data_IF_497165607833
#
_entry.id   IF_497165607833
#
_cell.length_a   1.000
_cell.length_b   1.000
_cell.length_c   1.000
_cell.angle_alpha   90.00
_cell.angle_beta   90.00
_cell.angle_gamma   90.00
#
_symmetry.space_group_name_H-M   'P 1'
#
loop_
_entity.id
_entity.type
_entity.pdbx_description
1 polymer ?
#
# COMPACT_ATOMS: atom_id res chain seq x y z
N UNK A 1 6.01 -20.54 24.50
CA UNK A 1 5.56 -19.53 24.21
C UNK A 1 4.02 -19.94 23.88
N UNK A 2 2.37 -18.76 24.01
CA UNK A 2 1.15 -19.73 23.84
C UNK A 2 1.05 -18.40 22.47
N UNK A 3 0.51 -18.44 21.29
CA UNK A 3 0.52 -17.89 20.36
C UNK A 3 -1.45 -18.08 19.77
N UNK A 4 -1.87 -16.95 20.06
CA UNK A 4 -3.15 -17.16 19.29
C UNK A 4 -3.19 -16.48 17.58
N UNK A 5 -3.96 -17.63 17.06
CA UNK A 5 -3.78 -16.77 16.05
C UNK A 5 -5.49 -17.20 14.94
N UNK A 6 -5.82 -16.21 14.43
CA UNK A 6 -7.13 -15.96 13.23
C UNK A 6 -7.95 -17.29 13.19
N UNK A 7 -9.08 -17.23 13.11
CA UNK A 7 -9.68 -18.08 12.33
C UNK A 7 -9.80 -17.90 10.35
N UNK A 8 -9.93 -18.98 9.63
CA UNK A 8 -9.44 -18.40 8.23
C UNK A 8 -8.07 -19.05 8.05
N UNK A 9 -7.16 -19.29 8.42
CA UNK A 9 -5.74 -19.60 8.13
C UNK A 9 -5.69 -21.07 7.74
N UNK A 10 -6.78 -21.95 7.93
CA UNK A 10 -6.68 -23.38 7.33
C UNK A 10 -7.53 -23.23 6.34
N UNK A 11 -6.96 -24.01 4.91
CA UNK A 11 -8.14 -24.46 3.43
C UNK A 11 -9.24 -24.76 3.68
N UNK A 12 -9.26 -25.98 4.78
CA UNK A 12 -10.17 -26.64 4.63
C UNK A 12 -11.45 -26.11 5.93
N UNK A 13 -11.01 -26.06 6.82
CA UNK A 13 -12.19 -25.74 7.80
C UNK A 13 -11.84 -23.94 8.23
N UNK A 14 -13.13 -23.49 9.01
CA UNK A 14 -13.19 -22.18 9.97
C UNK A 14 -13.08 -22.30 11.13
N UNK A 15 -11.97 -22.62 11.64
CA UNK A 15 -11.49 -22.63 13.26
C UNK A 15 -10.50 -21.94 13.39
N UNK A 16 -10.23 -20.97 15.12
CA UNK A 16 -9.01 -20.37 15.03
C UNK A 16 -7.92 -21.84 15.60
N UNK A 17 -7.03 -21.20 15.85
CA UNK A 17 -5.81 -22.24 16.33
C UNK A 17 -4.98 -21.51 16.78
N UNK A 18 -4.37 -22.67 18.09
CA UNK A 18 -3.39 -21.57 19.43
C UNK A 18 -1.78 -22.59 19.17
N UNK A 19 -0.78 -21.94 18.62
CA UNK A 19 0.19 -22.52 18.25
C UNK A 19 1.27 -22.63 19.78
N UNK A 20 1.59 -24.09 20.48
CA UNK A 20 2.03 -24.53 21.89
C UNK A 20 3.62 -24.57 21.67
N UNK A 21 4.47 -23.37 22.07
CA UNK A 21 5.65 -23.72 21.88
C UNK A 21 6.20 -23.86 23.13
N UNK A 22 6.37 -25.15 23.73
CA UNK A 22 7.21 -26.34 25.01
C UNK A 22 8.76 -26.26 24.92
N UNK A 23 9.48 -25.65 25.71
CA UNK A 23 10.89 -25.67 26.13
C UNK A 23 11.84 -26.33 27.35
N UNK A 24 12.14 -27.65 27.12
CA UNK A 24 12.31 -28.63 28.25
C UNK A 24 13.60 -27.48 28.93
N UNK A 25 14.59 -26.96 28.23
CA UNK A 25 15.60 -26.56 28.79
C UNK A 25 15.78 -25.14 28.73
N UNK A 26 14.99 -24.58 29.45
CA UNK A 26 14.78 -23.07 29.66
C UNK A 26 15.54 -22.45 30.79
N UNK A 27 16.63 -21.18 30.45
CA UNK A 27 17.37 -20.59 30.97
C UNK A 27 16.50 -20.56 32.20
N UNK A 28 17.09 -20.19 33.43
CA UNK A 28 16.73 -19.80 34.87
C UNK A 28 15.94 -18.21 34.84
N UNK A 29 16.31 -17.59 33.95
CA UNK A 29 16.04 -16.02 33.81
C UNK A 29 14.35 -16.66 33.12
N UNK A 30 14.20 -17.06 32.46
CA UNK A 30 12.64 -17.28 31.81
C UNK A 30 11.84 -19.04 32.29
N UNK A 31 12.24 -19.39 33.53
CA UNK A 31 11.81 -20.40 34.28
C UNK A 31 10.45 -19.93 34.40
N UNK A 32 9.38 -20.94 35.07
CA UNK A 32 8.12 -20.34 35.22
C UNK A 32 7.36 -19.18 34.00
N UNK A 33 8.15 -18.58 33.22
CA UNK A 33 7.43 -17.36 32.34
C UNK A 33 6.89 -17.88 31.05
N UNK A 34 5.97 -16.98 30.59
CA UNK A 34 5.28 -17.67 29.35
C UNK A 34 5.01 -16.17 28.50
N UNK A 35 5.72 -16.17 27.12
CA UNK A 35 5.73 -15.36 26.23
C UNK A 35 3.78 -15.62 25.60
N UNK A 36 3.03 -15.10 26.10
CA UNK A 36 1.62 -14.95 25.34
C UNK A 36 1.59 -13.57 24.32
N UNK A 37 1.21 -14.46 23.12
CA UNK A 37 1.45 -13.40 22.06
C UNK A 37 -0.02 -13.65 21.26
N UNK A 38 -0.53 -12.38 21.27
CA UNK A 38 -1.80 -12.81 20.48
C UNK A 38 -1.52 -12.07 18.83
N UNK A 39 -1.31 -12.96 17.91
CA UNK A 39 -1.67 -12.95 16.27
C UNK A 39 -2.92 -12.35 16.02
N UNK A 40 -3.75 -12.52 15.95
CA UNK A 40 -5.10 -12.35 15.49
C UNK A 40 -5.36 -11.31 14.91
N UNK A 41 -4.58 -10.46 15.32
CA UNK A 41 -4.88 -9.03 14.71
C UNK A 41 -4.19 -8.75 13.31
N UNK A 42 -3.19 -9.97 13.31
CA UNK A 42 -2.08 -9.80 12.10
C UNK A 42 -2.20 -10.84 11.02
N UNK A 43 -2.27 -10.35 9.58
CA UNK A 43 -2.98 -11.39 8.30
C UNK A 43 -2.61 -11.01 7.37
N UNK A 44 -2.13 -11.37 5.97
CA UNK A 44 -2.95 -10.95 4.98
C UNK A 44 -4.03 -11.36 4.74
N UNK A 45 -5.33 -10.89 3.99
CA UNK A 45 -6.15 -11.51 3.12
C UNK A 45 -5.92 -12.10 1.74
N UNK A 46 -6.05 -13.51 1.87
CA UNK A 46 -5.40 -13.93 0.21
C UNK A 46 -6.62 -13.89 -0.60
N UNK A 47 -7.95 -14.56 0.25
CA UNK A 47 -9.07 -14.51 -0.56
C UNK A 47 -10.12 -14.01 0.55
N UNK A 48 -11.83 -14.30 0.28
CA UNK A 48 -12.61 -13.99 1.05
C UNK A 48 -12.81 -14.71 2.04
N UNK A 49 -11.96 -15.87 2.20
CA UNK A 49 -12.20 -16.75 2.89
C UNK A 49 -10.96 -17.64 3.49
N UNK A 50 -9.95 -17.06 3.04
CA UNK A 50 -8.31 -17.96 3.56
C UNK A 50 -7.66 -16.49 3.61
N UNK A 51 -6.41 -16.58 4.32
CA UNK A 51 -5.81 -15.65 5.03
C UNK A 51 -4.35 -16.63 5.52
N UNK A 52 -3.05 -15.67 5.37
CA UNK A 52 -2.24 -16.16 5.24
C UNK A 52 -1.59 -14.93 6.21
N UNK A 53 -0.25 -15.18 7.16
CA UNK A 53 0.86 -14.39 6.64
C UNK A 53 2.08 -14.30 5.63
N UNK A 54 1.99 -12.63 5.48
CA UNK A 54 3.09 -12.21 4.44
C UNK A 54 4.41 -12.62 5.26
N UNK A 55 5.24 -13.18 4.50
CA UNK A 55 6.82 -13.36 4.48
C UNK A 55 7.31 -12.64 5.75
N UNK A 56 7.14 -10.99 5.75
CA UNK A 56 7.68 -10.05 6.77
C UNK A 56 6.47 -9.55 8.09
N UNK A 57 5.30 -10.42 7.92
CA UNK A 57 4.69 -10.25 9.04
C UNK A 57 5.32 -11.76 9.81
N UNK A 58 5.40 -12.57 9.19
CA UNK A 58 5.65 -14.05 10.09
C UNK A 58 7.55 -13.64 10.49
N UNK A 59 8.11 -12.88 10.24
CA UNK A 59 9.45 -12.58 10.48
C UNK A 59 8.88 -10.90 11.90
N UNK A 60 8.14 -10.92 11.68
CA UNK A 60 7.76 -9.87 12.59
C UNK A 60 7.54 -10.30 14.33
N UNK A 61 6.58 -11.71 13.67
CA UNK A 61 6.04 -12.61 14.78
C UNK A 61 7.24 -13.10 15.36
N UNK A 62 8.35 -13.26 14.51
CA UNK A 62 9.35 -14.68 14.95
C UNK A 62 10.79 -13.53 15.93
N UNK A 63 10.54 -12.20 15.16
CA UNK A 63 11.17 -10.94 16.07
C UNK A 63 11.00 -11.04 17.39
N UNK A 64 9.67 -10.86 17.50
CA UNK A 64 9.14 -11.33 19.03
C UNK A 64 9.75 -12.22 20.18
N UNK A 65 9.68 -13.05 18.89
CA UNK A 65 10.51 -14.51 20.00
C UNK A 65 11.80 -14.38 20.70
N UNK A 66 12.16 -13.62 19.32
CA UNK A 66 13.82 -13.55 19.03
C UNK A 66 14.30 -12.84 20.31
N UNK A 67 13.50 -11.51 20.78
CA UNK A 67 13.75 -10.73 21.75
C UNK A 67 13.29 -11.22 22.93
N UNK A 68 12.17 -12.20 23.35
CA UNK A 68 11.93 -13.05 24.43
C UNK A 68 12.95 -13.61 24.65
N UNK A 69 13.88 -14.33 23.63
CA UNK A 69 15.55 -15.30 23.55
C UNK A 69 16.53 -14.50 24.16
N UNK A 70 16.57 -13.22 24.35
CA UNK A 70 17.23 -11.94 24.06
C UNK A 70 18.63 -11.81 22.81
N UNK A 71 17.71 -12.29 21.49
CA UNK A 71 18.79 -12.23 20.49
C UNK A 71 18.21 -11.16 19.49
N UNK A 72 18.87 -9.82 20.59
CA UNK A 72 18.33 -8.47 20.11
C UNK A 72 19.10 -8.24 18.66
N UNK A 73 20.09 -8.36 18.33
CA UNK A 73 21.12 -8.68 17.36
C UNK A 73 20.18 -8.92 15.78
N UNK A 74 19.69 -10.25 15.94
CA UNK A 74 18.36 -10.81 15.10
C UNK A 74 17.35 -9.54 14.48
N UNK A 75 16.72 -9.01 15.63
CA UNK A 75 16.04 -8.35 15.35
C UNK A 75 16.43 -6.94 14.87
N UNK A 76 17.81 -6.06 15.70
CA UNK A 76 18.39 -4.99 14.65
C UNK A 76 18.52 -5.37 13.41
N UNK A 77 18.99 -6.48 13.36
CA UNK A 77 19.51 -7.00 11.71
C UNK A 77 17.82 -7.28 10.92
N UNK A 78 16.93 -7.81 11.11
CA UNK A 78 16.01 -7.58 10.31
C UNK A 78 15.41 -6.04 10.29
N UNK A 79 15.30 -5.26 11.26
CA UNK A 79 14.49 -3.98 10.88
C UNK A 79 15.70 -3.12 9.93
N UNK A 80 17.02 -3.16 9.99
CA UNK A 80 18.07 -2.54 9.49
C UNK A 80 17.44 -3.03 7.83
N UNK A 81 17.54 -4.59 7.65
CA UNK A 81 16.81 -5.25 6.39
C UNK A 81 16.20 -4.25 5.79
N UNK A 82 15.12 -4.17 6.60
CA UNK A 82 13.59 -3.55 5.92
C UNK A 82 14.06 -2.05 5.48
N UNK A 83 14.67 -1.73 6.60
CA UNK A 83 14.97 0.21 6.17
C UNK A 83 16.09 -0.08 4.82
N UNK A 84 16.54 -0.83 4.72
CA UNK A 84 17.81 -1.17 3.41
C UNK A 84 16.89 -1.59 2.60
N UNK A 85 16.03 -2.31 2.10
CA UNK A 85 14.62 -2.48 1.20
C UNK A 85 13.82 -1.35 0.96
N UNK A 86 13.41 -0.84 1.62
CA UNK A 86 12.82 0.41 1.77
C UNK A 86 13.56 1.56 0.59
N UNK A 87 14.78 2.12 0.63
CA UNK A 87 15.62 2.72 0.24
C UNK A 87 15.93 1.68 -1.44
N UNK A 88 16.35 0.67 -1.51
CA UNK A 88 16.23 -0.28 -2.81
C UNK A 88 15.16 -0.15 -3.61
N UNK A 89 14.08 -0.51 -2.89
CA UNK A 89 12.79 -0.23 -3.92
C UNK A 89 12.61 0.82 -4.38
N UNK A 90 13.00 2.27 -3.51
CA UNK A 90 12.48 3.66 -3.77
C UNK A 90 13.22 4.31 -5.10
N UNK A 91 14.69 3.49 -5.00
CA UNK A 91 15.75 3.79 -6.22
C UNK A 91 14.99 3.04 -7.52
N UNK A 92 14.89 2.10 -7.18
CA UNK A 92 13.99 1.05 -8.22
C UNK A 92 12.92 1.39 -8.96
N UNK A 93 12.22 2.43 -8.70
CA UNK A 93 11.08 3.17 -8.82
C UNK A 93 11.48 4.22 -9.92
N UNK A 94 12.84 4.50 -10.27
CA UNK A 94 13.27 5.42 -11.07
C UNK A 94 13.13 5.14 -12.28
N UNK A 95 13.27 3.80 -13.16
CA UNK A 95 12.56 2.97 -14.31
C UNK A 95 11.28 3.22 -14.68
N UNK A 96 10.53 2.33 -13.95
CA UNK A 96 8.92 2.70 -14.35
C UNK A 96 8.43 3.82 -13.94
N UNK A 97 8.63 4.78 -12.97
CA UNK A 97 8.35 6.28 -13.10
C UNK A 97 8.83 6.94 -14.51
N UNK A 98 9.88 6.75 -14.69
CA UNK A 98 10.34 7.47 -16.38
C UNK A 98 9.69 6.52 -17.66
N UNK A 99 9.60 5.36 -17.47
CA UNK A 99 8.52 4.46 -18.61
C UNK A 99 7.34 5.51 -18.54
N UNK A 100 6.61 5.13 -17.24
CA UNK A 100 5.43 6.59 -17.18
C UNK A 100 5.11 7.55 -17.36
N UNK A 101 6.05 8.60 -17.14
CA UNK A 101 6.08 9.67 -17.83
C UNK A 101 6.76 9.64 -19.25
N UNK A 102 7.49 8.63 -19.69
CA UNK A 102 7.70 9.06 -21.55
C UNK A 102 6.43 8.46 -21.80
N UNK A 103 5.80 7.29 -21.49
CA UNK A 103 4.24 6.75 -21.84
C UNK A 103 2.86 8.08 -22.01
N UNK A 104 2.77 8.41 -21.10
CA UNK A 104 1.87 9.11 -20.92
C UNK A 104 2.14 10.49 -22.22
N UNK A 105 3.92 11.14 -22.21
CA UNK A 105 4.18 12.04 -22.76
C UNK A 105 3.56 11.44 -25.02
N UNK A 106 4.12 10.27 -24.98
CA UNK A 106 3.82 9.89 -25.99
C UNK A 106 1.56 9.76 -26.79
N UNK A 107 1.29 9.29 -25.41
CA UNK A 107 0.06 9.49 -25.50
C UNK A 107 -0.77 10.69 -25.89
N UNK A 108 -0.18 11.87 -24.90
CA UNK A 108 -0.17 13.65 -25.92
C UNK A 108 0.15 13.44 -26.90
N UNK A 109 1.27 13.40 -26.98
CA UNK A 109 1.52 13.40 -29.09
C UNK A 109 0.63 12.80 -29.65
N UNK A 110 0.09 11.50 -29.68
CA UNK A 110 -0.83 10.89 -30.24
C UNK A 110 -2.25 11.51 -30.54
N UNK A 111 -2.82 12.31 -29.10
CA UNK A 111 -3.80 12.97 -29.05
C UNK A 111 -3.43 14.71 -29.55
N UNK A 112 -2.44 15.39 -29.28
CA UNK A 112 -2.23 16.66 -29.68
C UNK A 112 -2.85 17.08 -31.16
N UNK A 113 -2.98 16.26 -32.15
CA UNK A 113 -3.50 16.60 -33.38
C UNK A 113 -4.92 16.64 -33.31
N UNK A 114 -5.68 15.22 -32.57
CA UNK A 114 -6.99 15.99 -32.34
C UNK A 114 -7.64 16.91 -31.21
N UNK A 115 -6.77 17.35 -30.42
CA UNK A 115 -6.84 18.16 -29.37
C UNK A 115 -6.86 19.27 -29.00
N UNK A 116 -6.27 20.17 -30.53
CA UNK A 116 -5.85 21.84 -30.97
C UNK A 116 -7.07 21.96 -31.70
N UNK A 117 -8.43 21.05 -32.38
CA UNK A 117 -9.64 22.05 -32.69
C UNK A 117 -10.67 22.15 -31.60
N UNK A 118 -11.25 22.62 -31.68
CA UNK A 118 -11.92 23.50 -30.58
C UNK A 118 -13.14 22.36 -30.10
N UNK A 119 -12.78 21.35 -29.27
CA UNK A 119 -13.17 20.88 -28.13
C UNK A 119 -14.14 21.59 -27.06
N UNK A 120 -15.29 21.68 -27.20
CA UNK A 120 -15.69 22.77 -26.14
C UNK A 120 -15.89 22.12 -25.23
N UNK A 121 -15.91 20.81 -24.80
CA UNK A 121 -15.90 19.87 -23.44
C UNK A 121 -14.85 19.16 -22.95
N UNK A 122 -13.69 19.53 -23.96
CA UNK A 122 -12.29 18.80 -23.51
C UNK A 122 -11.37 19.61 -22.81
N UNK A 123 -11.35 20.94 -23.12
CA UNK A 123 -10.35 21.89 -22.48
C UNK A 123 -10.22 22.27 -21.28
N UNK A 124 -10.77 21.97 -20.33
CA UNK A 124 -10.48 21.10 -19.01
C UNK A 124 -10.14 20.23 -18.45
N UNK A 125 -10.63 19.35 -18.58
CA UNK A 125 -9.45 18.13 -18.98
C UNK A 125 -8.38 18.10 -19.58
N UNK A 126 -8.18 18.26 -20.41
CA UNK A 126 -6.37 18.31 -20.89
C UNK A 126 -5.88 19.67 -20.12
N UNK A 127 -6.53 21.06 -19.42
CA UNK A 127 -5.53 21.64 -19.06
C UNK A 127 -5.05 20.89 -17.36
N UNK A 128 -6.01 20.23 -16.63
CA UNK A 128 -5.85 19.48 -15.55
C UNK A 128 -4.90 18.48 -15.63
N UNK A 129 -5.24 17.85 -17.27
CA UNK A 129 -4.11 16.74 -17.20
C UNK A 129 -2.50 17.27 -17.34
N UNK A 130 -2.42 18.04 -18.42
CA UNK A 130 -1.11 19.13 -18.67
C UNK A 130 -0.32 19.62 -17.09
N UNK A 131 -1.14 20.24 -16.47
CA UNK A 131 -0.70 20.72 -14.82
C UNK A 131 -0.21 19.42 -14.18
N UNK A 132 -0.94 18.36 -14.27
CA UNK A 132 -0.99 17.12 -13.31
C UNK A 132 0.07 16.51 -14.47
N UNK A 133 0.43 16.36 -15.28
CA UNK A 133 1.83 16.00 -15.77
C UNK A 133 3.32 16.92 -15.56
N UNK A 134 2.87 18.08 -15.02
CA UNK A 134 3.65 18.95 -14.48
C UNK A 134 4.10 18.55 -13.49
N UNK A 135 2.86 18.77 -12.29
CA UNK A 135 3.13 18.08 -11.21
C UNK A 135 3.82 16.87 -10.63
N UNK A 136 3.23 15.95 -11.25
CA UNK A 136 4.09 14.67 -11.17
C UNK A 136 5.30 14.62 -11.58
N UNK A 137 5.36 15.05 -12.53
CA UNK A 137 7.07 15.17 -12.95
C UNK A 137 8.36 16.05 -11.97
N UNK A 138 7.94 17.17 -11.15
CA UNK A 138 7.89 17.51 -10.04
C UNK A 138 8.44 16.97 -8.99
N UNK A 139 7.03 16.53 -8.54
CA UNK A 139 7.53 15.05 -7.49
C UNK A 139 8.22 14.45 -7.49
N UNK A 140 8.11 13.82 -8.74
CA UNK A 140 8.95 12.65 -8.99
C UNK A 140 10.67 12.89 -9.00
N UNK A 141 11.36 14.19 -9.39
CA UNK A 141 12.54 15.00 -9.29
C UNK A 141 12.75 14.97 -7.87
N UNK A 142 11.78 15.57 -7.23
CA UNK A 142 12.13 15.64 -5.44
C UNK A 142 12.11 14.59 -5.17
N UNK A 143 11.09 13.77 -5.34
CA UNK A 143 11.69 11.96 -4.67
C UNK A 143 12.47 11.24 -4.61
N UNK A 144 13.37 11.42 -6.28
CA UNK A 144 14.38 10.30 -6.64
C UNK A 144 15.62 11.52 -5.91
N UNK A 145 15.43 13.24 -5.59
CA UNK A 145 16.58 13.61 -4.87
C UNK A 145 16.50 13.15 -3.29
N UNK A 146 15.24 12.89 -2.77
CA UNK A 146 14.71 12.66 -1.43
C UNK A 146 15.95 10.98 -1.52
N UNK A 147 15.60 10.18 -1.91
CA UNK A 147 16.25 8.77 -1.72
C UNK A 147 17.35 8.77 -2.43
N UNK A 148 17.75 9.97 -2.71
CA UNK A 148 19.63 9.97 -3.12
C UNK A 148 20.41 10.55 -1.85
N UNK A 149 19.20 11.38 -1.04
CA UNK A 149 20.07 12.00 -0.11
C UNK A 149 19.59 10.58 1.18
N UNK A 150 18.99 10.11 1.49
CA UNK A 150 18.77 9.14 2.44
C UNK A 150 19.81 7.83 2.07
N UNK A 151 19.72 7.33 1.02
CA UNK A 151 20.93 6.21 0.32
C UNK A 151 21.99 6.81 1.03
N UNK A 152 22.29 8.28 0.82
CA UNK A 152 23.58 8.41 1.57
C UNK A 152 24.23 8.62 2.95
N UNK A 153 22.62 9.36 3.95
CA UNK A 153 22.44 8.89 5.46
C UNK A 153 22.41 7.65 5.43
N UNK A 154 22.21 6.31 4.73
CA UNK A 154 22.16 5.02 5.55
C UNK A 154 23.03 4.42 5.16
N UNK A 155 23.98 4.42 4.23
CA UNK A 155 25.43 4.54 4.50
C UNK A 155 26.12 4.36 6.07
N UNK A 156 25.88 5.20 6.41
CA UNK A 156 26.23 5.72 7.67
C UNK A 156 25.87 5.46 9.06
N UNK A 157 24.89 5.30 9.07
CA UNK A 157 24.32 4.38 10.37
C UNK A 157 24.18 2.93 10.54
N UNK A 158 24.45 3.01 12.10
CA UNK A 158 25.16 1.93 12.80
C UNK A 158 23.58 1.13 12.95
N UNK A 159 23.81 0.02 13.03
CA UNK A 159 22.88 -0.49 13.35
C UNK A 159 22.22 -1.06 15.15
N UNK A 160 22.02 0.14 15.36
CA UNK A 160 21.67 0.36 16.99
C UNK A 160 20.59 0.80 16.47
N UNK A 161 19.73 0.10 18.22
CA UNK A 161 18.01 0.46 18.66
C UNK A 161 17.92 1.90 17.64
N UNK A 162 18.31 3.10 18.69
CA UNK A 162 18.12 4.34 18.46
C UNK A 162 17.70 5.09 17.04
N UNK A 163 19.22 4.33 16.91
CA UNK A 163 19.67 4.92 15.18
C UNK A 163 18.45 4.20 14.03
N UNK A 164 18.37 3.28 14.57
CA UNK A 164 17.12 2.43 13.45
C UNK A 164 15.62 2.97 13.82
N UNK A 165 15.53 2.93 14.77
CA UNK A 165 14.04 3.77 15.28
C UNK A 165 14.09 5.50 14.57
N UNK A 166 15.33 6.06 14.72
CA UNK A 166 15.64 7.39 14.12
C UNK A 166 15.09 7.26 12.39
N UNK A 167 16.22 6.45 11.83
CA UNK A 167 16.29 6.05 10.60
C UNK A 167 14.30 6.01 10.12
N UNK A 168 14.00 5.39 10.58
CA UNK A 168 12.25 4.76 10.68
C UNK A 168 11.64 5.84 10.41
N UNK A 169 11.63 6.86 11.57
CA UNK A 169 10.85 7.91 11.50
C UNK A 169 11.44 8.56 10.18
N UNK A 170 12.96 9.34 9.83
CA UNK A 170 13.14 9.69 8.67
C UNK A 170 12.88 9.27 7.33
N UNK A 171 12.59 8.07 7.20
CA UNK A 171 11.99 7.39 5.98
C UNK A 171 10.59 6.97 5.90
N UNK A 172 10.03 7.85 6.98
CA UNK A 172 8.24 7.66 6.89
C UNK A 172 7.92 8.87 5.78
N UNK A 173 8.26 10.10 5.42
CA UNK A 173 8.33 10.88 4.60
C UNK A 173 8.07 10.54 3.12
N UNK A 174 9.44 9.74 3.15
CA UNK A 174 9.46 9.20 1.86
C UNK A 174 8.59 7.90 1.16
N UNK A 175 8.05 7.20 2.33
CA UNK A 175 7.19 5.97 2.38
C UNK A 175 5.64 6.89 2.06
N UNK A 176 5.54 8.08 2.43
CA UNK A 176 4.30 8.82 2.52
C UNK A 176 4.07 9.86 0.97
N UNK A 177 5.80 10.07 0.35
CA UNK A 177 5.45 10.65 -0.94
C UNK A 177 5.25 9.58 -2.04
N UNK A 178 6.01 8.32 -1.45
CA UNK A 178 5.41 7.27 -2.83
C UNK A 178 4.29 6.59 -3.27
N UNK A 179 3.09 6.73 -1.55
CA UNK A 179 2.25 6.32 -1.61
C UNK A 179 1.15 7.76 -2.64
N UNK A 180 1.48 9.34 -2.26
CA UNK A 180 0.82 10.10 -3.11
C UNK A 180 1.10 10.35 -4.78
N UNK A 181 2.64 9.44 -4.77
CA UNK A 181 2.82 9.65 -6.40
C UNK A 181 2.00 8.49 -7.24
N UNK A 182 1.71 7.15 -6.48
CA UNK A 182 0.64 6.45 -6.77
C UNK A 182 -0.73 7.38 -7.31
N UNK A 183 -1.26 7.84 -6.46
CA UNK A 183 -2.73 8.24 -6.19
C UNK A 183 -2.28 9.28 -7.67
N UNK A 184 -1.22 10.43 -7.98
CA UNK A 184 -1.00 10.90 -9.19
C UNK A 184 -0.94 10.25 -10.30
N UNK A 185 -0.25 8.96 -10.67
CA UNK A 185 0.06 8.08 -11.20
C UNK A 185 -1.66 7.35 -12.02
N UNK A 186 -2.02 7.04 -11.51
CA UNK A 186 -3.57 6.30 -11.54
C UNK A 186 -4.59 7.47 -11.97
N UNK A 187 -4.51 8.93 -10.79
CA UNK A 187 -5.22 10.02 -11.37
C UNK A 187 -4.73 10.49 -13.05
N UNK A 188 -3.40 10.64 -13.43
CA UNK A 188 -3.32 11.23 -14.72
C UNK A 188 -3.69 10.10 -15.93
N UNK A 189 -4.05 9.03 -15.31
CA UNK A 189 -4.36 7.30 -16.60
C UNK A 189 -5.61 7.62 -16.60
N UNK A 190 -6.39 8.08 -15.18
CA UNK A 190 -7.87 8.19 -15.69
C UNK A 190 -8.22 9.17 -16.30
N UNK A 191 -7.20 10.44 -15.88
CA UNK A 191 -7.30 11.74 -17.15
C UNK A 191 -7.45 11.59 -18.59
N UNK A 192 -6.09 10.56 -19.13
CA UNK A 192 -5.89 10.37 -19.99
C UNK A 192 -6.49 9.40 -20.96
N UNK A 193 -7.15 8.62 -20.12
CA UNK A 193 -8.46 7.20 -20.36
C UNK A 193 -9.68 8.15 -21.19
N UNK A 194 -9.84 9.58 -20.52
CA UNK A 194 -11.54 10.17 -20.41
C UNK A 194 -11.07 10.66 -22.11
N UNK A 195 -9.79 11.62 -21.80
CA UNK A 195 -9.41 12.29 -22.88
C UNK A 195 -9.56 11.25 -24.41
N UNK A 196 -8.93 9.98 -24.09
CA UNK A 196 -8.86 8.82 -25.42
C UNK A 196 -10.13 8.95 -25.66
N UNK A 197 -11.52 8.22 -24.88
CA UNK A 197 -12.30 7.96 -24.99
C UNK A 197 -13.17 9.17 -25.55
N UNK A 198 -13.29 10.65 -25.21
CA UNK A 198 -13.70 11.45 -26.59
C UNK A 198 -13.29 11.56 -27.37
N UNK A 199 -12.02 11.42 -27.89
CA UNK A 199 -11.23 11.75 -29.23
C UNK A 199 -11.70 10.69 -29.95
N UNK A 200 -12.02 9.35 -29.41
CA UNK A 200 -12.47 8.93 -29.82
C UNK A 200 -14.10 8.52 -29.98
N UNK A 201 -14.85 9.02 -29.15
CA UNK A 201 -16.09 9.53 -29.72
C UNK A 201 -16.25 10.74 -31.00
N UNK A 202 -15.75 11.92 -30.67
CA UNK A 202 -15.65 12.78 -31.43
C UNK A 202 -14.91 12.62 -33.29
N UNK A 203 -14.09 11.95 -33.21
CA UNK A 203 -12.99 11.43 -34.21
C UNK A 203 -13.01 10.94 -35.17
N UNK A 204 -14.18 9.58 -35.23
CA UNK A 204 -14.56 8.29 -35.92
C UNK A 204 -14.56 9.12 -37.68
N UNK A 205 -14.62 10.19 -37.52
CA UNK A 205 -15.12 10.78 -39.37
C UNK A 205 -14.08 11.65 -39.62
N UNK A 206 -12.45 11.39 -38.81
CA UNK A 206 -11.62 12.64 -38.70
C UNK A 206 -10.95 12.00 -39.36
N UNK A 207 -9.62 12.33 -40.48
CA UNK A 207 -8.60 11.86 -41.05
C UNK A 207 -7.19 11.50 -40.17
N UNK A 208 -7.63 13.38 -38.70
CA UNK A 208 -6.17 13.39 -38.06
C UNK A 208 -6.57 11.80 -36.73
N UNK A 209 -7.84 12.05 -36.76
CA UNK A 209 -8.00 10.34 -35.80
C UNK A 209 -7.08 9.22 -36.00
N UNK A 210 -6.29 8.85 -35.56
CA UNK A 210 -6.06 7.07 -35.36
C UNK A 210 -5.72 6.63 -34.03
N UNK A 211 -7.64 6.10 -33.92
CA UNK A 211 -7.82 5.29 -32.90
C UNK A 211 -6.91 4.00 -32.89
N UNK A 212 -6.07 3.48 -33.59
CA UNK A 212 -5.43 2.16 -33.55
C UNK A 212 -4.33 2.62 -32.65
N UNK A 213 -3.48 3.96 -32.85
CA UNK A 213 -2.35 4.69 -32.02
C UNK A 213 -3.21 4.95 -31.07
N UNK A 214 -4.30 5.42 -30.91
CA UNK A 214 -4.29 6.22 -29.24
C UNK A 214 -4.46 4.93 -28.72
N UNK A 215 -5.25 3.88 -29.06
CA UNK A 215 -5.80 2.52 -28.22
C UNK A 215 -4.01 1.63 -27.73
N UNK A 216 -3.36 1.85 -28.74
CA UNK A 216 -1.97 1.44 -28.65
C UNK A 216 -1.20 2.11 -27.57
N UNK A 217 -0.92 3.73 -27.41
CA UNK A 217 -0.79 4.53 -26.47
C UNK A 217 -0.73 4.47 -25.13
N UNK A 218 -2.29 4.39 -25.29
CA UNK A 218 -3.37 3.80 -23.88
C UNK A 218 -2.91 2.70 -23.24
N UNK A 219 -2.53 1.53 -23.80
CA UNK A 219 -2.20 0.09 -23.23
C UNK A 219 -0.83 0.43 -22.59
N UNK A 220 0.01 0.75 -23.41
CA UNK A 220 1.46 1.66 -22.99
C UNK A 220 1.69 2.11 -21.86
N UNK A 221 1.05 3.28 -21.56
CA UNK A 221 0.52 4.23 -20.71
C UNK A 221 0.21 2.84 -19.54
N UNK A 222 -1.06 2.21 -19.22
CA UNK A 222 -1.81 1.25 -18.76
C UNK A 222 -0.56 0.72 -17.83
N UNK A 223 0.00 0.22 -18.61
CA UNK A 223 1.45 -1.18 -18.25
C UNK A 223 2.64 -0.18 -17.95
N UNK A 224 2.80 0.86 -18.34
CA UNK A 224 3.69 1.48 -17.66
C UNK A 224 2.79 2.24 -16.25
N UNK A 225 2.03 2.40 -15.89
CA UNK A 225 1.52 3.10 -14.60
C UNK A 225 1.24 1.72 -13.79
N UNK A 226 1.08 0.32 -14.29
CA UNK A 226 0.91 -0.42 -13.31
C UNK A 226 2.81 -0.76 -13.05
N UNK A 227 3.36 -0.89 -13.67
CA UNK A 227 4.53 -1.70 -13.25
C UNK A 227 4.77 -0.02 -12.23
N UNK A 228 4.95 1.19 -12.10
CA UNK A 228 5.30 2.56 -11.57
C UNK A 228 4.92 2.10 -9.98
N UNK A 229 3.30 1.89 -9.94
CA UNK A 229 2.24 1.59 -8.75
C UNK A 229 2.95 0.41 -8.33
N UNK A 230 3.20 -0.57 -8.74
CA UNK A 230 3.57 -1.87 -7.72
C UNK A 230 5.01 -1.63 -7.62
N UNK A 231 5.90 -0.86 -8.02
CA UNK A 231 6.90 -0.94 -8.02
C UNK A 231 7.51 0.51 -6.21
N UNK A 232 6.43 1.67 -6.48
CA UNK A 232 6.49 2.51 -5.37
C UNK A 232 5.38 2.17 -4.20
N UNK A 233 4.52 0.80 -4.05
CA UNK A 233 3.94 0.07 -3.03
C UNK A 233 5.20 -0.89 -2.04
N UNK A 234 5.55 -1.10 -2.67
CA UNK A 234 6.96 -1.87 -1.91
C UNK A 234 8.03 -0.81 -0.99
N UNK A 235 7.67 0.39 -1.31
CA UNK A 235 8.40 1.50 -0.57
C UNK A 235 7.63 1.51 0.38
N UNK A 236 6.68 1.82 0.66
CA UNK A 236 5.54 1.81 1.85
C UNK A 236 5.58 0.92 2.60
N UNK A 237 5.43 -0.81 1.94
CA UNK A 237 5.64 -1.88 2.28
C UNK A 237 6.25 -2.29 3.52
N UNK A 238 7.63 -2.14 2.86
CA UNK A 238 8.94 -2.60 3.68
C UNK A 238 8.94 -1.30 4.87
N UNK A 239 8.96 -0.42 4.80
CA UNK A 239 8.59 1.31 5.66
C UNK A 239 7.94 0.90 6.92
N UNK A 240 6.56 0.32 6.56
CA UNK A 240 5.41 0.22 7.27
C UNK A 240 6.09 -1.05 8.44
N UNK A 241 7.02 -2.51 7.72
CA UNK A 241 7.30 -3.36 8.65
C UNK A 241 8.72 -2.79 9.61
N UNK A 242 9.07 -2.02 9.58
CA UNK A 242 10.06 -1.32 10.35
C UNK A 242 9.98 -0.78 10.94
N UNK A 243 8.60 0.62 10.68
CA UNK A 243 7.74 1.18 11.53
C UNK A 243 7.24 0.03 12.62
N UNK A 244 6.62 -1.22 12.46
CA UNK A 244 5.75 -1.72 13.00
C UNK A 244 6.66 -2.20 14.21
N UNK A 245 7.68 -2.63 14.13
CA UNK A 245 8.67 -2.93 14.54
C UNK A 245 8.88 -1.77 15.75
N UNK A 246 9.47 -0.93 15.21
CA UNK A 246 10.26 0.23 15.72
C UNK A 246 9.73 0.41 17.20
N UNK A 247 8.33 0.83 16.83
CA UNK A 247 7.56 1.55 17.58
C UNK A 247 7.22 0.58 18.66
N UNK A 248 6.98 -0.65 18.73
CA UNK A 248 6.78 -1.60 19.54
C UNK A 248 7.73 -2.03 20.40
N UNK A 249 9.02 -2.14 19.66
CA UNK A 249 10.10 -2.95 20.45
C UNK A 249 11.38 -1.74 20.08
N UNK A 250 11.25 -0.25 20.60
CA UNK A 250 12.25 1.07 20.17
C UNK A 250 13.44 0.78 20.67
N UNK A 251 13.54 -0.22 21.97
CA UNK A 251 15.08 -0.49 22.57
C UNK A 251 15.70 -1.58 22.33
N UNK A 252 14.72 -2.48 21.29
CA UNK A 252 15.14 -3.89 20.46
C UNK A 252 15.22 -4.63 21.79
N UNK A 253 14.19 -4.69 23.09
CA UNK A 253 14.15 -4.93 24.23
C UNK A 253 12.60 -5.96 24.10
N UNK A 254 12.45 -7.11 24.60
CA UNK A 254 11.12 -7.48 25.34
C UNK A 254 10.14 -6.73 25.71
N UNK A 255 8.98 -6.16 25.15
CA UNK A 255 8.39 -5.21 26.21
C UNK A 255 7.10 -5.53 26.37
N UNK A 256 5.93 -5.49 27.19
CA UNK A 256 4.64 -5.86 26.77
C UNK A 256 4.00 -4.72 25.99
N UNK A 257 3.41 -5.13 24.99
CA UNK A 257 2.74 -4.87 23.86
C UNK A 257 0.94 -5.14 23.82
N UNK A 258 0.06 -3.81 24.39
CA UNK A 258 -1.22 -4.07 24.60
C UNK A 258 -1.93 -4.45 23.12
N UNK A 259 -2.60 -6.18 23.75
CA UNK A 259 -3.46 -6.22 22.27
C UNK A 259 -2.66 -7.41 21.70
N UNK A 260 -0.87 -7.79 21.93
CA UNK A 260 -0.08 -8.15 21.08
C UNK A 260 0.83 -9.22 22.13
N UNK A 261 1.32 -8.71 22.51
CA UNK A 261 2.30 -9.32 23.58
C UNK A 261 2.56 -9.28 25.10
N UNK A 262 2.56 -10.26 25.86
CA UNK A 262 3.02 -9.73 27.51
C UNK A 262 3.71 -11.24 27.82
N UNK A 263 4.75 -11.03 28.49
CA UNK A 263 5.46 -12.12 29.27
C UNK A 263 4.99 -12.16 30.79
N UNK A 264 3.97 -13.13 30.70
CA UNK A 264 3.26 -13.82 32.20
C UNK A 264 4.26 -15.04 33.03
N UNK A 265 4.02 -14.71 34.65
CA UNK A 265 4.62 -15.28 35.46
C UNK A 265 3.42 -16.58 35.67
N UNK A 266 3.86 -17.61 36.64
CA UNK A 266 3.15 -18.37 36.77
C UNK A 266 1.91 -18.07 37.99
N UNK A 267 2.28 -17.19 38.47
CA UNK A 267 1.33 -16.34 39.63
C UNK A 267 0.29 -16.23 38.76
N UNK A 268 0.12 -15.08 37.48
CA UNK A 268 -0.83 -14.51 36.99
C UNK A 268 -1.75 -15.43 35.92
N UNK A 269 -0.48 -16.25 35.62
CA UNK A 269 -1.47 -17.48 35.23
C UNK A 269 -2.69 -18.11 36.24
N UNK A 270 -1.80 -18.85 37.20
CA UNK A 270 -3.23 -19.32 38.16
C UNK A 270 -4.15 -18.12 38.39
N UNK A 271 -3.96 -16.68 38.92
CA UNK A 271 -5.21 -15.58 39.06
C UNK A 271 -6.08 -15.69 37.67
N UNK A 272 -5.52 -15.97 37.08
CA UNK A 272 -6.58 -16.72 35.63
C UNK A 272 -7.05 -17.70 35.23
N UNK A 273 -7.30 -18.65 36.48
CA UNK A 273 -8.06 -20.08 36.19
C UNK A 273 -7.27 -21.16 35.56
N UNK A 274 -5.74 -20.74 35.29
CA UNK A 274 -4.77 -21.39 34.04
C UNK A 274 -5.24 -21.06 33.03
N UNK A 275 -5.93 -20.17 32.58
CA UNK A 275 -5.64 -20.15 30.93
C UNK A 275 -4.75 -19.59 30.44
N UNK A 276 -4.36 -20.33 29.20
CA UNK A 276 -3.16 -20.01 28.10
C UNK A 276 -3.81 -19.24 27.16
N UNK A 277 -4.67 -18.89 26.92
CA UNK A 277 -5.35 -18.29 25.65
C UNK A 277 -4.83 -16.77 25.73
N UNK A 278 -3.82 -16.23 24.83
CA UNK A 278 -2.83 -14.91 24.72
C UNK A 278 -3.80 -13.69 25.34
N UNK A 279 -5.29 -13.76 24.92
CA UNK A 279 -6.00 -12.28 24.22
C UNK A 279 -6.28 -12.67 26.03
N UNK A 280 -6.50 -13.23 26.97
CA UNK A 280 -6.73 -12.68 28.22
C UNK A 280 -6.14 -12.03 28.66
N UNK A 281 -4.14 -12.39 28.57
CA UNK A 281 -3.47 -11.69 29.19
C UNK A 281 -3.28 -10.18 28.32
N UNK A 282 -2.92 -10.03 27.14
CA UNK A 282 -2.53 -8.88 26.34
C UNK A 282 -3.78 -7.94 26.18
N UNK A 283 -4.81 -7.89 26.34
CA UNK A 283 -5.91 -7.10 26.45
C UNK A 283 -6.22 -7.10 24.86
N UNK A 284 -6.83 -6.10 24.44
CA UNK A 284 -7.80 -5.87 22.87
C UNK A 284 -6.95 -4.51 21.93
N UNK A 285 -6.40 -5.44 21.11
CA UNK A 285 -6.51 -3.53 20.07
C UNK A 285 -7.42 -2.94 19.69
N UNK A 286 -7.78 -1.81 19.24
CA UNK A 286 -8.66 -1.03 19.09
C UNK A 286 -8.13 -1.64 17.96
N UNK A 287 -9.78 -2.02 17.25
CA UNK A 287 -9.83 -1.75 15.27
C UNK A 287 -8.86 -0.50 14.84
N UNK A 288 -7.46 -0.84 14.36
CA UNK A 288 -6.96 -0.02 13.32
C UNK A 288 -7.48 -0.13 11.88
N UNK A 289 -8.11 1.63 11.75
CA UNK A 289 -8.73 1.19 10.14
C UNK A 289 -7.87 0.74 9.54
N UNK A 290 -8.16 0.41 8.68
CA UNK A 290 -7.34 0.00 6.79
C UNK A 290 -6.74 1.15 6.39
N UNK A 291 -5.16 1.43 6.92
CA UNK A 291 -5.00 2.58 6.79
C UNK A 291 -4.96 2.83 5.23
N UNK A 292 -4.87 1.55 4.11
CA UNK A 292 -5.05 1.43 2.64
C UNK A 292 -6.25 1.65 2.31
N UNK A 293 -7.17 1.66 3.04
CA UNK A 293 -8.27 2.42 2.72
C UNK A 293 -8.41 3.78 2.96
N UNK A 294 -8.17 4.53 1.32
CA UNK A 294 -8.77 5.90 1.39
C UNK A 294 -10.34 6.13 1.07
N UNK A 295 -11.04 6.39 2.04
CA UNK A 295 -11.84 7.23 2.07
C UNK A 295 -12.61 8.25 1.14
N UNK A 296 -10.93 9.31 1.14
CA UNK A 296 -11.49 10.48 0.39
C UNK A 296 -11.04 10.16 -1.32
N UNK A 297 -10.22 9.35 -1.46
CA UNK A 297 -9.93 8.68 -2.87
C UNK A 297 -11.23 7.82 -3.34
N UNK A 298 -11.69 7.15 -2.34
CA UNK A 298 -12.93 6.00 -2.67
C UNK A 298 -14.32 7.37 -3.29
N UNK A 299 -14.72 8.63 -1.80
CA UNK A 299 -15.15 9.10 -2.51
C UNK A 299 -15.64 10.19 -3.68
N UNK A 300 -14.12 10.36 -3.89
CA UNK A 300 -13.54 11.27 -5.12
C UNK A 300 -13.98 9.91 -6.38
N UNK A 301 -13.79 9.02 -6.21
CA UNK A 301 -14.03 7.83 -7.56
C UNK A 301 -15.84 7.58 -7.43
N UNK A 302 -16.19 7.47 -6.18
CA UNK A 302 -17.59 7.59 -6.81
C UNK A 302 -18.28 8.51 -7.39
N UNK A 303 -17.60 9.60 -6.87
CA UNK A 303 -17.83 11.53 -7.65
C UNK A 303 -17.86 11.41 -9.17
N UNK A 304 -16.65 11.00 -9.50
CA UNK A 304 -16.38 10.71 -10.51
C UNK A 304 -17.50 9.82 -11.50
N UNK A 305 -17.16 8.55 -11.16
CA UNK A 305 -18.31 7.31 -11.62
C UNK A 305 -19.47 7.77 -11.40
N UNK A 306 -20.20 8.74 -10.35
CA UNK A 306 -21.73 9.25 -10.26
C UNK A 306 -21.70 10.35 -11.39
N UNK A 307 -20.71 10.90 -11.74
CA UNK A 307 -21.02 12.06 -13.09
C UNK A 307 -20.90 11.15 -14.36
N UNK A 308 -19.60 10.47 -14.82
CA UNK A 308 -20.31 9.73 -15.39
C UNK A 308 -21.51 8.60 -16.21
N UNK A 309 -22.11 7.77 -15.06
CA UNK A 309 -23.16 7.66 -15.07
C UNK A 309 -24.30 8.79 -15.19
N UNK A 310 -24.38 10.04 -14.49
CA UNK A 310 -25.06 11.12 -15.38
C UNK A 310 -25.02 11.57 -16.54
N UNK A 311 -23.58 11.69 -17.03
CA UNK A 311 -23.77 11.67 -18.43
C UNK A 311 -24.32 10.51 -19.41
N UNK A 312 -24.21 9.76 -19.09
CA UNK A 312 -24.48 8.51 -19.77
C UNK A 312 -26.18 8.32 -20.03
N UNK A 313 -26.88 8.86 -18.51
CA UNK A 313 -28.68 8.72 -18.57
C UNK A 313 -29.05 10.26 -18.98
N UNK A 314 -28.17 11.14 -19.47
CA UNK A 314 -28.64 12.47 -20.09
C UNK A 314 -28.10 11.94 -21.54
N UNK A 315 -27.43 11.43 -22.00
CA UNK A 315 -27.33 10.82 -23.67
C UNK A 315 -28.39 9.79 -23.68
N UNK A 316 -28.83 8.89 -22.76
CA UNK A 316 -29.90 7.88 -22.97
C UNK A 316 -31.36 8.60 -22.90
N UNK A 317 -31.39 9.73 -21.86
CA UNK A 317 -32.67 10.44 -22.24
C UNK A 317 -32.65 10.97 -23.45
N UNK A 318 -31.70 12.08 -23.97
CA UNK A 318 -32.21 12.22 -24.76
C UNK A 318 -32.63 11.26 -26.39
N UNK A 319 -31.53 10.09 -26.29
CA UNK A 319 -32.22 9.30 -26.92
C UNK A 319 -33.55 8.47 -27.24
N UNK A 320 -34.31 8.61 -25.72
CA UNK A 320 -35.37 8.48 -25.87
C UNK A 320 -36.41 9.41 -26.44
N UNK A 321 -36.04 10.80 -25.89
CA UNK A 321 -36.89 11.72 -26.70
C UNK A 321 -37.10 11.85 -27.87
N UNK A 322 -35.60 11.55 -28.88
CA UNK A 322 -35.77 11.73 -30.17
C UNK A 322 -36.20 10.15 -30.86
N UNK A 323 -36.57 8.97 -29.79
CA UNK A 323 -37.16 7.74 -30.78
C UNK A 323 -38.71 8.05 -30.35
N UNK A 324 -39.50 8.90 -29.33
CA UNK A 324 -40.71 9.26 -29.09
C UNK A 324 -41.07 9.91 -30.33
N UNK A 325 -40.35 11.59 -30.30
CA UNK A 325 -40.33 12.36 -31.66
C UNK A 325 -40.59 11.68 -33.40
N UNK A 326 -39.96 10.48 -33.22
CA UNK A 326 -39.62 9.69 -34.43
C UNK A 326 -41.41 8.42 -34.35
N UNK A 327 -41.72 8.10 -33.24
CA UNK A 327 -42.45 7.54 -33.36
C UNK A 327 -44.20 8.38 -32.96
N UNK A 328 -43.62 9.35 -33.12
CA UNK A 328 -45.38 10.57 -33.62
C UNK A 328 -46.15 10.82 -32.09
N UNK A 329 -44.78 10.74 -30.64
CA UNK A 329 -45.70 11.33 -29.47
C UNK A 329 -45.17 12.10 -28.74
#
# INVERSE_FOLDING_TARGET
AMIAIRSNFFYTRTVPCELWFLDRAKPKTRQDKVLMLDARGIYRKVTRKVYDFSPEQQQNLLAIVWLHRGEADRFLALVAGYLGRTLTEAEACAAPLGALAAALDGLHAVLAPFLKKPATDLAATLAEWTAGQKTFAADVAAFRTVVATEQKAWTKTKPTASALVASTARLAPLAETSRDLVKQADHLYKLASRLVDACEQNGKEDDAWSGREATKARKAADEARHAAVEQLKLVRYFQKHAAWLTERFPDAELRDVEGLVKLVDRKEIEANDWSLTPGRYVGVTPEVEDEDFDFEETLREIHVELSDLNAEAAKLAKRIAKNFEELGV
#
